data_IF_858511118001
#
_entry.id   IF_858511118001
#
_cell.length_a   1.000
_cell.length_b   1.000
_cell.length_c   1.000
_cell.angle_alpha   90.00
_cell.angle_beta   90.00
_cell.angle_gamma   90.00
#
_symmetry.space_group_name_H-M   'P 1'
#
loop_
_entity.id
_entity.type
_entity.pdbx_description
1 polymer ?
#
# COMPACT_ATOMS: atom_id res chain seq x y z
N UNK A 1 19.00 21.26 19.99
CA UNK A 1 19.17 20.23 20.68
C UNK A 1 17.78 18.93 19.77
N UNK A 2 18.09 17.75 19.14
CA UNK A 2 17.45 17.01 18.65
C UNK A 2 16.81 16.40 18.85
N UNK A 3 15.61 15.93 19.73
CA UNK A 3 15.05 15.16 20.65
C UNK A 3 14.56 13.60 19.87
N UNK A 4 15.08 12.67 20.65
CA UNK A 4 15.32 11.08 19.92
C UNK A 4 14.14 10.81 19.83
N UNK A 5 13.55 10.72 18.52
CA UNK A 5 12.23 10.29 18.34
C UNK A 5 12.25 8.41 19.05
N UNK A 6 10.91 8.38 19.44
CA UNK A 6 11.11 6.96 20.47
C UNK A 6 10.04 5.90 18.79
N UNK A 7 10.68 5.33 18.18
CA UNK A 7 10.16 4.40 17.19
C UNK A 7 9.33 3.48 17.78
N UNK A 8 9.26 2.87 18.72
CA UNK A 8 8.59 1.96 19.41
C UNK A 8 6.79 2.57 20.30
N UNK A 9 6.66 3.77 20.23
CA UNK A 9 6.39 4.82 20.82
C UNK A 9 4.94 4.93 19.79
N UNK A 10 5.51 5.15 18.39
CA UNK A 10 5.17 5.20 16.83
C UNK A 10 4.53 4.27 16.64
N UNK A 11 5.47 3.13 16.56
CA UNK A 11 4.79 1.64 16.88
C UNK A 11 3.12 1.60 17.02
N UNK A 12 3.32 1.85 18.35
CA UNK A 12 2.34 1.43 19.36
C UNK A 12 0.88 2.38 18.85
N UNK A 13 1.54 3.56 18.60
CA UNK A 13 0.68 4.60 18.05
C UNK A 13 -0.14 4.27 16.50
N UNK A 14 0.67 4.30 15.75
CA UNK A 14 0.10 3.63 14.63
C UNK A 14 -0.90 2.32 14.45
N UNK A 15 -0.04 1.38 15.23
CA UNK A 15 -1.36 -0.07 15.32
C UNK A 15 -2.34 0.33 16.21
N UNK A 16 -2.40 1.29 17.15
CA UNK A 16 -3.03 1.41 17.91
C UNK A 16 -4.47 1.96 16.87
N UNK A 17 -4.23 2.96 16.09
CA UNK A 17 -5.28 4.08 15.32
C UNK A 17 -5.30 2.77 14.54
N UNK A 18 -4.55 2.08 13.57
CA UNK A 18 -5.58 1.06 13.01
C UNK A 18 -6.08 0.24 13.24
N UNK A 19 -5.88 -0.59 14.30
CA UNK A 19 -7.07 -1.43 15.26
C UNK A 19 -8.13 -0.81 15.86
N UNK A 20 -8.33 0.62 15.75
CA UNK A 20 -9.42 1.45 16.16
C UNK A 20 -9.61 2.35 15.40
N UNK A 21 -9.62 2.33 14.67
CA UNK A 21 -10.04 3.62 13.42
C UNK A 21 -11.18 2.63 12.23
N UNK A 22 -11.07 1.05 12.54
CA UNK A 22 -11.92 0.45 11.55
C UNK A 22 -13.30 0.77 12.12
N UNK A 23 -14.52 0.14 11.26
CA UNK A 23 -14.20 0.18 10.26
C UNK A 23 -14.44 1.61 9.41
N UNK A 24 -14.57 2.59 9.79
CA UNK A 24 -15.10 3.83 9.43
C UNK A 24 -13.77 4.73 8.97
N UNK A 25 -12.91 4.63 8.67
CA UNK A 25 -12.04 6.03 7.81
C UNK A 25 -10.72 5.12 7.48
N UNK A 26 -10.82 4.95 6.17
CA UNK A 26 -10.23 4.43 4.87
C UNK A 26 -8.85 5.21 5.24
N UNK A 27 -8.93 6.46 5.22
CA UNK A 27 -7.74 7.95 4.47
C UNK A 27 -7.12 7.79 5.74
N UNK A 28 -7.22 7.37 7.02
CA UNK A 28 -6.40 7.32 8.53
C UNK A 28 -5.66 6.45 8.40
N UNK A 29 -6.32 4.69 8.20
CA UNK A 29 -5.14 4.05 7.41
C UNK A 29 -4.51 3.99 6.73
N UNK A 30 -4.68 4.59 5.59
CA UNK A 30 -3.57 4.96 4.62
C UNK A 30 -2.40 5.96 5.32
N UNK A 31 -2.97 6.48 5.98
CA UNK A 31 -1.89 7.69 6.56
C UNK A 31 -0.52 6.87 7.35
N UNK A 32 -1.80 5.91 8.18
CA UNK A 32 -0.97 5.28 8.81
C UNK A 32 0.41 4.41 8.33
N UNK A 33 -0.17 3.57 6.84
CA UNK A 33 0.56 2.48 7.05
C UNK A 33 1.57 3.20 6.05
N UNK A 34 1.33 4.52 5.48
CA UNK A 34 2.57 5.30 4.53
C UNK A 34 3.45 5.72 5.79
N UNK A 35 3.26 6.15 6.70
CA UNK A 35 3.81 6.23 8.22
C UNK A 35 4.52 5.39 8.50
N UNK A 36 4.14 4.12 8.90
CA UNK A 36 4.99 2.77 8.67
C UNK A 36 5.47 2.72 7.78
N UNK A 37 5.21 2.88 6.46
CA UNK A 37 6.22 2.66 5.14
C UNK A 37 7.36 3.87 5.12
N UNK A 38 7.37 5.17 5.93
CA UNK A 38 8.33 6.28 6.06
C UNK A 38 9.26 5.91 7.09
N UNK A 39 8.66 5.14 8.49
CA UNK A 39 9.92 4.91 9.28
C UNK A 39 10.23 3.33 9.09
N UNK A 40 11.52 3.21 9.72
CA UNK A 40 12.08 1.74 10.00
C UNK A 40 10.88 1.13 10.78
N UNK A 41 9.57 0.70 10.92
CA UNK A 41 8.53 0.03 12.13
C UNK A 41 8.31 -1.31 11.32
N UNK A 42 8.49 -2.22 11.92
CA UNK A 42 7.87 -3.42 11.40
C UNK A 42 6.15 -3.60 12.10
N UNK A 43 5.32 -3.85 10.90
CA UNK A 43 3.79 -3.82 11.77
C UNK A 43 3.12 -5.24 12.34
N UNK A 44 2.66 -5.49 13.64
CA UNK A 44 2.42 -6.75 14.08
C UNK A 44 2.25 -7.60 12.91
N UNK A 45 1.80 -8.93 13.79
CA UNK A 45 0.60 -10.11 12.64
C UNK A 45 -0.46 -9.75 12.85
N UNK A 46 -0.80 -9.15 13.88
CA UNK A 46 -2.11 -9.05 14.29
C UNK A 46 -3.20 -7.37 13.39
N UNK A 47 -1.87 -6.23 13.13
CA UNK A 47 -2.39 -5.48 12.00
C UNK A 47 -2.45 -6.16 10.76
N UNK A 48 -1.85 -6.99 10.53
CA UNK A 48 -1.64 -7.78 9.01
C UNK A 48 -3.08 -8.70 9.12
N UNK A 49 -3.55 -9.46 9.90
CA UNK A 49 -4.33 -10.12 10.63
C UNK A 49 -5.92 -8.82 9.74
N UNK A 50 -6.54 -7.99 10.48
CA UNK A 50 -7.27 -7.06 10.32
C UNK A 50 -7.01 -5.83 9.38
N UNK A 51 -5.68 -6.02 8.45
CA UNK A 51 -6.04 -5.35 7.39
C UNK A 51 -6.18 -6.17 6.35
N UNK A 52 -6.58 -7.29 6.47
CA UNK A 52 -7.29 -8.35 5.59
C UNK A 52 -8.50 -8.62 5.31
N UNK A 53 -8.86 -7.92 6.28
CA UNK A 53 -11.03 -7.81 6.15
C UNK A 53 -11.31 -6.90 5.46
N UNK A 54 -10.74 -5.47 4.94
CA UNK A 54 -10.67 -4.20 4.43
C UNK A 54 -10.67 -4.67 2.83
N UNK A 55 -11.76 -3.97 2.38
CA UNK A 55 -12.05 -4.56 1.31
C UNK A 55 -12.28 -2.76 0.56
N UNK A 56 -11.00 -2.28 0.53
CA UNK A 56 -10.58 -0.94 -0.03
C UNK A 56 -9.11 -1.34 -0.75
N UNK A 57 -8.96 -0.74 -2.33
CA UNK A 57 -8.17 -1.02 -3.18
C UNK A 57 -6.48 -0.15 -2.72
N UNK A 58 -6.54 0.75 -2.21
CA UNK A 58 -5.47 1.80 -1.50
C UNK A 58 -4.86 0.60 -0.20
N UNK A 59 -6.10 0.32 0.61
CA UNK A 59 -5.40 -0.60 1.38
C UNK A 59 -4.56 -1.38 0.97
N UNK A 60 -5.05 -2.10 0.23
CA UNK A 60 -4.96 -3.07 -0.14
C UNK A 60 -3.63 -3.18 -0.25
N UNK A 61 -3.01 -2.59 -1.55
CA UNK A 61 -2.03 -2.24 -2.15
C UNK A 61 -0.99 -1.21 -1.55
N UNK A 62 -1.36 -0.75 -0.22
CA UNK A 62 -0.48 -0.09 0.96
C UNK A 62 0.11 -1.83 1.70
N UNK A 63 -1.02 -2.40 2.30
CA UNK A 63 -0.74 -3.25 2.73
C UNK A 63 0.13 -4.58 1.81
N UNK A 64 0.06 -4.68 0.83
CA UNK A 64 0.86 -5.58 -0.35
C UNK A 64 2.40 -5.44 -0.22
N UNK A 65 2.68 -3.96 -0.29
CA UNK A 65 3.73 -3.08 -0.18
C UNK A 65 4.82 -3.67 0.81
N UNK A 66 3.66 -2.97 1.84
CA UNK A 66 4.62 -3.30 3.59
C UNK A 66 4.83 -4.66 3.63
N UNK A 67 4.16 -5.72 3.28
CA UNK A 67 4.67 -6.95 3.45
C UNK A 67 5.46 -7.44 2.57
N UNK A 68 5.57 -6.98 1.11
CA UNK A 68 6.48 -7.62 0.41
C UNK A 68 7.73 -6.67 0.51
N UNK A 69 7.91 -5.86 1.56
CA UNK A 69 8.83 -4.42 1.77
C UNK A 69 9.33 -5.84 3.17
N UNK A 70 8.55 -6.27 3.82
CA UNK A 70 8.97 -7.32 5.27
C UNK A 70 8.42 -6.27 6.27
N UNK A 71 7.76 -5.59 6.35
CA UNK A 71 7.32 -4.23 7.18
C UNK A 71 6.22 -4.21 7.50
N UNK A 72 4.99 -5.52 7.26
CA UNK A 72 3.92 -5.87 7.92
C UNK A 72 3.83 -8.02 7.51
N UNK A 73 3.91 -8.28 9.14
CA UNK A 73 3.36 -10.02 9.30
C UNK A 73 2.29 -9.70 9.10
N UNK A 74 1.72 -11.51 9.31
CA UNK A 74 0.60 -11.54 9.27
C UNK A 74 -0.81 -11.32 7.91
N UNK A 75 -0.18 -9.89 7.21
CA UNK A 75 -1.44 -9.70 5.92
C UNK A 75 -1.09 -10.65 4.86
N UNK A 76 -2.67 -11.49 5.03
CA UNK A 76 -3.31 -12.80 3.87
C UNK A 76 -3.49 -12.05 2.69
N UNK A 77 -2.75 -12.01 1.50
CA UNK A 77 -2.85 -11.53 0.22
C UNK A 77 -3.95 -12.31 -0.73
N UNK A 78 -3.93 -13.13 0.08
CA UNK A 78 -5.00 -14.38 -0.81
C UNK A 78 -6.19 -13.90 -0.97
N UNK A 79 -6.83 -12.82 -0.31
CA UNK A 79 -7.70 -12.23 -0.16
C UNK A 79 -8.22 -11.63 -1.25
N UNK A 80 -7.07 -11.37 -1.63
CA UNK A 80 -7.44 -10.27 -3.18
C UNK A 80 -7.15 -11.27 -4.28
N UNK A 81 -7.09 -12.19 -4.71
CA UNK A 81 -6.91 -12.98 -5.31
C UNK A 81 -8.27 -13.08 -6.13
N UNK A 82 -9.79 -12.87 -5.72
CA UNK A 82 -11.12 -13.06 -6.60
C UNK A 82 -11.25 -11.69 -6.96
N UNK A 83 -10.12 -10.40 -6.46
CA UNK A 83 -10.56 -9.36 -7.11
C UNK A 83 -9.14 -9.16 -8.40
N UNK A 84 -8.46 -10.01 -8.17
CA UNK A 84 -7.35 -10.24 -9.30
C UNK A 84 -7.71 -10.24 -10.88
N UNK A 85 -8.66 -10.32 -11.75
CA UNK A 85 -8.83 -10.39 -12.46
C UNK A 85 -9.31 -9.78 -13.85
N UNK A 86 -9.93 -9.76 -15.02
CA UNK A 86 -10.18 -8.63 -16.00
C UNK A 86 -11.61 -7.94 -16.01
N UNK A 87 -12.31 -7.92 -15.06
CA UNK A 87 -13.42 -7.37 -14.76
C UNK A 87 -13.25 -5.70 -14.35
N UNK A 88 -12.10 -6.30 -12.79
CA UNK A 88 -12.09 -5.62 -11.91
C UNK A 88 -11.12 -4.55 -12.68
N UNK A 89 -10.49 -4.58 -13.98
CA UNK A 89 -9.71 -3.48 -14.51
C UNK A 89 -11.02 -2.45 -14.91
N UNK A 90 -12.09 -2.68 -14.87
CA UNK A 90 -12.36 -1.63 -15.31
C UNK A 90 -13.94 -1.12 -13.65
N UNK A 91 -13.66 -1.49 -12.82
CA UNK A 91 -14.15 -1.24 -11.31
C UNK A 91 -13.38 -0.39 -11.00
N UNK A 92 -13.94 0.35 -8.92
CA UNK A 92 -13.18 0.99 -8.64
C UNK A 92 -11.77 0.29 -8.10
N UNK A 93 -11.82 -0.72 -8.47
CA UNK A 93 -10.78 -1.59 -8.01
C UNK A 93 -9.50 -1.97 -9.14
N UNK A 94 -9.51 -1.11 -10.25
CA UNK A 94 -8.52 -1.02 -11.31
C UNK A 94 -7.24 -0.79 -10.95
N UNK A 95 -6.55 -0.28 -9.77
CA UNK A 95 -5.40 0.59 -9.46
C UNK A 95 -4.91 -0.70 -8.42
N UNK A 96 -5.35 -1.93 -8.32
CA UNK A 96 -4.98 -3.05 -7.23
C UNK A 96 -4.89 -3.70 -8.22
N UNK A 97 -5.62 -4.26 -9.34
CA UNK A 97 -5.39 -5.26 -10.26
C UNK A 97 -4.45 -4.90 -11.29
N UNK A 98 -3.94 -3.87 -11.74
CA UNK A 98 -3.24 -3.47 -12.76
C UNK A 98 -1.89 -3.65 -11.94
N UNK A 99 -1.92 -2.81 -10.63
CA UNK A 99 -0.30 -2.68 -9.84
C UNK A 99 0.29 -4.33 -9.21
N UNK A 100 -0.88 -4.91 -8.97
CA UNK A 100 -0.37 -6.35 -8.93
C UNK A 100 0.22 -7.19 -9.99
N UNK A 101 -0.37 -6.98 -10.97
CA UNK A 101 0.55 -7.69 -12.35
C UNK A 101 1.36 -6.86 -12.42
N UNK A 102 1.53 -5.71 -12.73
CA UNK A 102 2.68 -4.81 -13.21
C UNK A 102 4.30 -4.91 -12.61
N UNK A 103 3.79 -5.16 -10.61
CA UNK A 103 5.34 -5.33 -9.92
C UNK A 103 5.50 -6.96 -9.40
N UNK A 104 4.64 -7.66 -10.10
CA UNK A 104 4.39 -9.08 -9.62
C UNK A 104 4.57 -9.65 -8.05
N UNK A 105 3.56 -8.96 -7.45
CA UNK A 105 3.75 -8.73 -5.82
C UNK A 105 3.25 -10.08 -5.25
N UNK A 106 2.67 -10.84 -5.71
CA UNK A 106 1.55 -12.20 -5.98
C UNK A 106 2.04 -13.23 -6.84
N UNK A 107 3.14 -14.26 -6.22
CA UNK A 107 3.53 -15.33 -7.34
C UNK A 107 2.04 -16.07 -7.53
N UNK A 108 2.28 -16.57 -8.79
CA UNK A 108 1.68 -17.53 -9.44
C UNK A 108 0.20 -17.33 -9.83
N UNK A 109 -0.02 -15.70 -10.34
CA UNK A 109 -0.90 -14.93 -10.52
C UNK A 109 -0.95 -14.94 -12.04
N UNK A 110 -2.06 -15.74 -13.23
CA UNK A 110 -2.26 -15.34 -14.38
C UNK A 110 -1.64 -13.81 -15.04
N UNK A 111 -1.42 -13.35 -15.80
CA UNK A 111 -1.19 -11.94 -16.35
C UNK A 111 -2.22 -11.77 -17.36
N UNK A 112 -3.62 -11.61 -16.70
CA UNK A 112 -4.90 -11.10 -17.21
C UNK A 112 -5.08 -9.99 -18.01
N UNK A 113 -4.03 -9.35 -18.03
CA UNK A 113 -3.79 -7.65 -18.57
C UNK A 113 -3.84 -8.14 -20.35
N UNK A 114 -2.65 -9.40 -20.76
CA UNK A 114 -2.26 -9.19 -21.85
C UNK A 114 -3.83 -9.53 -23.00
N UNK A 115 -4.97 -9.82 -22.67
CA UNK A 115 -5.96 -9.77 -23.38
C UNK A 115 -7.04 -8.46 -22.86
N UNK A 116 -6.69 -7.72 -22.40
CA UNK A 116 -6.99 -6.13 -22.08
C UNK A 116 -6.46 -5.17 -23.12
N UNK A 117 -7.34 -4.70 -24.44
CA UNK A 117 -6.71 -3.48 -24.95
C UNK A 117 -5.96 -2.32 -24.68
N UNK A 118 -6.47 -1.71 -23.16
CA UNK A 118 -6.33 -0.42 -22.58
C UNK A 118 -4.77 -0.57 -21.74
N UNK A 119 -4.80 -1.94 -20.68
CA UNK A 119 -4.54 -1.82 -19.80
C UNK A 119 -2.82 -2.45 -20.42
N UNK A 120 -3.15 -3.33 -21.28
CA UNK A 120 -1.56 -3.73 -21.84
C UNK A 120 -0.59 -2.70 -22.62
N UNK A 121 -1.19 -1.71 -22.95
CA UNK A 121 -0.11 -0.44 -23.55
C UNK A 121 0.40 0.21 -22.74
N UNK A 122 -0.72 0.19 -21.08
CA UNK A 122 0.29 1.28 -19.94
C UNK A 122 0.96 0.48 -19.42
N UNK A 123 0.86 -1.45 -19.49
CA UNK A 123 1.88 -1.88 -18.91
C UNK A 123 3.54 -2.12 -19.70
N UNK A 124 3.23 -2.14 -21.06
CA UNK A 124 3.64 -2.17 -22.80
C UNK A 124 5.06 -0.94 -22.27
N UNK A 125 4.41 0.60 -22.19
CA UNK A 125 5.01 2.04 -21.75
C UNK A 125 5.42 1.70 -20.31
N UNK A 126 5.14 0.99 -19.63
CA UNK A 126 5.80 1.02 -18.18
C UNK A 126 5.35 2.05 -17.17
N UNK A 127 4.01 2.25 -17.23
CA UNK A 127 3.16 3.48 -16.67
C UNK A 127 3.36 2.73 -15.29
N UNK A 128 3.60 2.93 -13.99
CA UNK A 128 3.22 2.96 -12.97
C UNK A 128 2.30 4.09 -12.01
N UNK A 129 1.42 4.23 -11.67
CA UNK A 129 0.51 4.57 -10.46
C UNK A 129 0.87 5.22 -9.53
N UNK A 130 1.46 3.67 -8.79
CA UNK A 130 2.28 3.52 -7.39
C UNK A 130 3.59 3.14 -7.39
N UNK A 131 4.35 4.21 -6.81
CA UNK A 131 5.81 4.00 -6.55
C UNK A 131 6.22 4.00 -5.02
N UNK A 132 6.59 2.64 -5.20
CA UNK A 132 7.14 2.29 -3.83
C UNK A 132 8.66 2.73 -3.18
N UNK A 133 8.79 3.62 -4.01
CA UNK A 133 10.36 4.16 -3.72
C UNK A 133 9.98 5.66 -3.24
N UNK A 134 8.96 6.21 -3.57
CA UNK A 134 8.65 7.20 -3.15
C UNK A 134 8.67 7.23 -1.71
N UNK A 135 9.35 7.75 -0.86
CA UNK A 135 9.11 8.66 0.49
C UNK A 135 9.00 9.97 0.75
N UNK A 136 8.21 10.85 -0.13
CA UNK A 136 8.92 12.24 -0.19
C UNK A 136 7.91 13.20 0.78
N UNK A 137 8.58 14.19 1.27
CA UNK A 137 8.30 15.80 1.64
C UNK A 137 9.50 15.79 0.78
N UNK A 138 9.34 16.18 -0.22
CA UNK A 138 10.11 17.41 -0.98
C UNK A 138 10.07 18.81 -0.70
N UNK A 139 10.56 19.30 0.43
CA UNK A 139 10.84 20.75 1.36
C UNK A 139 11.68 21.17 -0.07
N UNK A 140 11.45 22.00 -0.72
CA UNK A 140 12.30 22.60 -1.35
C UNK A 140 12.34 23.73 -0.99
N UNK A 141 13.79 23.99 0.41
CA UNK A 141 13.89 25.28 0.67
C UNK A 141 14.10 26.47 -0.21
N UNK A 142 12.67 27.18 -0.63
CA UNK A 142 12.52 28.36 -1.59
C UNK A 142 12.92 29.22 -0.63
N UNK A 143 14.47 29.79 -0.37
CA UNK A 143 14.62 31.26 0.11
C UNK A 143 13.70 31.79 0.48
N UNK A 144 13.22 32.66 1.88
CA UNK A 144 12.72 33.39 1.91
C UNK A 144 13.97 34.78 2.40
N UNK A 145 13.99 35.25 1.33
CA UNK A 145 14.67 36.59 1.62
C UNK A 145 13.75 37.38 0.10
N UNK A 146 13.06 38.22 0.67
CA UNK A 146 12.78 39.50 0.34
C UNK A 146 12.78 40.62 1.21
#
# INVERSE_FOLDING_TARGET
MGYSVNVDKIKEAIEYLILNTLPSNDYEISWALWSAKVFPIVLSSNVGEVLSKIDNPIIGLLSLDLKNSGKLEGYNETILIPFLNKDNLYSDKWILAYEVIKKGWIPGIKNYLKGDKFFIKLLKNNVSFYDEMKIQPRISSKRLNS
#
